data_IF_323395818702
#
_entry.id   IF_323395818702
#
_cell.length_a   1.000
_cell.length_b   1.000
_cell.length_c   1.000
_cell.angle_alpha   90.00
_cell.angle_beta   90.00
_cell.angle_gamma   90.00
#
_symmetry.space_group_name_H-M   'P 1'
#
loop_
_entity.id
_entity.type
_entity.pdbx_description
1 polymer ?
#
# COMPACT_ATOMS: atom_id res chain seq x y z
N UNK A 1 -19.49 -8.44 -10.00
CA UNK A 1 -19.72 -7.63 -8.61
C UNK A 1 -18.30 -6.26 -8.62
N UNK A 2 -17.24 -7.47 -9.02
CA UNK A 2 -15.80 -6.63 -8.27
C UNK A 2 -16.26 -5.36 -9.22
N UNK A 3 -16.18 -5.90 -10.82
CA UNK A 3 -16.23 -4.70 -11.52
C UNK A 3 -16.80 -3.25 -11.35
N UNK A 4 -18.50 -3.99 -10.89
CA UNK A 4 -19.72 -2.49 -10.72
C UNK A 4 -18.74 -1.95 -9.28
N UNK A 5 -17.93 -2.19 -8.37
CA UNK A 5 -17.63 -1.69 -7.37
C UNK A 5 -16.48 -0.64 -7.74
N UNK A 6 -15.73 -0.99 -8.40
CA UNK A 6 -14.38 -0.72 -9.26
C UNK A 6 -15.29 0.19 -10.11
N UNK A 7 -16.04 0.10 -10.66
CA UNK A 7 -17.03 1.49 -11.82
C UNK A 7 -17.49 2.95 -10.93
N UNK A 8 -17.94 2.31 -9.38
CA UNK A 8 -18.49 3.33 -8.57
C UNK A 8 -17.18 4.05 -7.85
N UNK A 9 -15.82 3.45 -7.27
CA UNK A 9 -15.07 4.08 -7.00
C UNK A 9 -13.92 4.78 -7.84
N UNK A 10 -14.19 4.52 -8.97
CA UNK A 10 -13.76 5.02 -10.19
C UNK A 10 -14.40 6.81 -10.35
N UNK A 11 -15.85 6.41 -10.68
CA UNK A 11 -16.80 7.42 -10.61
C UNK A 11 -16.95 8.51 -9.57
N UNK A 12 -16.83 7.80 -8.44
CA UNK A 12 -16.22 8.85 -7.41
C UNK A 12 -15.48 9.60 -7.29
N UNK A 13 -14.10 9.05 -7.25
CA UNK A 13 -12.47 9.49 -7.55
C UNK A 13 -12.48 10.53 -8.37
N UNK A 14 -13.75 10.40 -9.40
CA UNK A 14 -13.38 11.49 -10.64
C UNK A 14 -14.20 12.44 -10.53
N UNK A 15 -15.37 12.35 -9.56
CA UNK A 15 -16.52 13.25 -8.98
C UNK A 15 -15.86 14.51 -8.19
N UNK A 16 -14.98 13.56 -7.39
CA UNK A 16 -14.03 14.29 -6.58
C UNK A 16 -13.23 15.09 -6.94
N UNK A 17 -12.04 15.01 -7.90
CA UNK A 17 -11.27 15.75 -8.43
C UNK A 17 -11.92 16.76 -9.41
N UNK A 18 -12.93 16.38 -10.23
CA UNK A 18 -13.65 17.51 -10.97
C UNK A 18 -14.38 18.28 -10.38
N UNK A 19 -15.21 18.86 -9.16
CA UNK A 19 -15.27 19.14 -8.43
C UNK A 19 -14.28 20.50 -8.20
N UNK A 20 -13.08 20.02 -8.03
CA UNK A 20 -11.64 21.23 -8.09
C UNK A 20 -11.35 21.98 -9.60
N UNK A 21 -11.96 21.56 -10.42
CA UNK A 21 -11.31 21.69 -11.86
C UNK A 21 -12.29 23.02 -12.42
N UNK A 22 -11.84 23.69 -13.32
CA UNK A 22 -12.53 24.94 -13.83
C UNK A 22 -13.48 24.61 -14.07
N UNK A 23 -14.91 25.11 -14.01
CA UNK A 23 -16.07 25.53 -14.76
C UNK A 23 -16.06 24.58 -16.46
N UNK A 24 -16.90 23.90 -16.62
CA UNK A 24 -16.36 23.35 -18.07
C UNK A 24 -14.96 22.60 -18.86
N UNK A 25 -14.75 22.40 -17.50
CA UNK A 25 -13.10 21.65 -18.12
C UNK A 25 -13.38 19.74 -19.02
N UNK A 26 -12.79 19.69 -19.70
CA UNK A 26 -13.31 18.92 -20.96
C UNK A 26 -13.10 17.16 -20.10
N UNK A 27 -13.40 16.14 -20.45
CA UNK A 27 -13.10 15.09 -20.46
C UNK A 27 -12.11 15.21 -21.34
N UNK A 28 -10.48 13.98 -20.98
CA UNK A 28 -9.63 13.81 -21.78
C UNK A 28 -9.31 12.51 -21.63
N UNK A 29 -10.08 11.49 -21.13
CA UNK A 29 -9.66 10.26 -21.32
C UNK A 29 -10.99 9.32 -20.34
N UNK A 30 -11.19 8.07 -20.92
CA UNK A 30 -12.45 7.13 -20.88
C UNK A 30 -11.83 6.12 -20.24
N UNK A 31 -12.82 5.76 -19.37
CA UNK A 31 -12.01 3.90 -18.48
C UNK A 31 -13.09 3.66 -18.69
N UNK A 32 -13.13 1.86 -19.42
CA UNK A 32 -14.37 0.73 -19.38
C UNK A 32 -13.94 -0.06 -18.35
N UNK A 33 -14.98 0.23 -17.64
CA UNK A 33 -15.20 -1.37 -16.17
C UNK A 33 -15.98 -1.89 -16.42
N UNK A 34 -15.97 -3.37 -16.70
CA UNK A 34 -16.82 -4.05 -16.96
C UNK A 34 -18.06 -3.86 -18.04
N UNK A 35 -17.78 -2.99 -19.07
CA UNK A 35 -18.34 -1.95 -19.86
C UNK A 35 -18.93 -0.98 -19.51
N UNK A 36 -18.68 -0.56 -18.53
CA UNK A 36 -19.54 0.13 -18.05
C UNK A 36 -18.25 1.97 -18.34
N UNK A 37 -18.34 2.93 -19.11
CA UNK A 37 -17.49 3.74 -19.26
C UNK A 37 -17.39 4.71 -17.70
N UNK A 38 -16.19 5.28 -17.59
CA UNK A 38 -16.26 6.15 -16.62
C UNK A 38 -15.20 7.38 -17.19
N UNK A 39 -15.65 8.73 -17.36
CA UNK A 39 -15.04 10.14 -18.18
C UNK A 39 -14.06 10.77 -16.83
N UNK A 40 -12.96 10.78 -17.31
CA UNK A 40 -11.96 11.62 -16.34
C UNK A 40 -11.58 12.85 -17.14
N UNK A 41 -11.55 14.24 -16.56
CA UNK A 41 -10.54 15.17 -16.44
C UNK A 41 -9.26 15.07 -16.62
N UNK A 42 -8.65 16.29 -17.27
CA UNK A 42 -6.92 16.50 -17.39
C UNK A 42 -6.19 16.30 -15.75
N UNK A 43 -7.06 16.67 -14.92
CA UNK A 43 -6.52 16.83 -13.28
C UNK A 43 -7.22 15.23 -12.70
N UNK A 44 -8.25 15.02 -12.81
CA UNK A 44 -8.81 13.18 -12.28
C UNK A 44 -7.67 12.54 -12.84
N UNK A 45 -7.49 12.31 -14.57
CA UNK A 45 -6.62 11.78 -14.86
C UNK A 45 -5.07 11.70 -14.30
N UNK A 46 -4.74 12.71 -14.03
CA UNK A 46 -2.98 13.28 -13.13
C UNK A 46 -3.13 12.76 -11.99
N UNK A 47 -4.21 12.80 -11.21
CA UNK A 47 -4.48 12.10 -9.96
C UNK A 47 -4.35 10.55 -10.22
N UNK A 48 -5.01 9.84 -10.85
CA UNK A 48 -5.30 8.53 -11.51
C UNK A 48 -3.90 8.39 -11.37
N UNK A 49 -2.82 8.65 -12.41
CA UNK A 49 -1.37 8.61 -12.52
C UNK A 49 -0.66 8.25 -11.05
N UNK A 50 -0.65 9.72 -10.29
CA UNK A 50 -0.05 9.50 -9.15
C UNK A 50 -0.71 8.76 -8.17
N UNK A 51 -1.75 8.47 -8.27
CA UNK A 51 -2.13 7.35 -7.13
C UNK A 51 -1.44 5.82 -7.89
N UNK A 52 -1.16 5.61 -9.21
CA UNK A 52 -1.00 4.33 -9.60
C UNK A 52 0.52 4.40 -9.13
N UNK A 53 1.32 4.96 -9.75
CA UNK A 53 2.94 5.79 -9.72
C UNK A 53 2.93 5.13 -7.93
N UNK A 54 2.48 6.14 -6.93
CA UNK A 54 2.71 5.55 -5.80
C UNK A 54 2.03 3.94 -4.80
N UNK A 55 1.49 3.31 -5.18
CA UNK A 55 1.04 2.08 -5.07
C UNK A 55 2.30 1.21 -4.98
N UNK A 56 2.18 0.45 -3.90
CA UNK A 56 3.01 -0.40 -3.71
C UNK A 56 2.61 -1.87 -3.29
N UNK A 57 2.31 -2.93 -3.92
CA UNK A 57 1.96 -4.17 -4.13
C UNK A 57 2.58 -4.56 -2.53
N UNK A 58 1.47 -5.08 -1.74
CA UNK A 58 2.01 -5.77 -0.39
C UNK A 58 2.63 -6.96 -0.46
N UNK A 59 2.37 -7.83 -1.52
CA UNK A 59 3.07 -8.72 -1.67
C UNK A 59 4.92 -8.62 -2.36
N UNK A 60 4.88 -6.81 -2.62
CA UNK A 60 6.40 -6.92 -2.88
C UNK A 60 7.17 -6.21 -2.04
N UNK A 61 7.31 -7.09 -0.66
CA UNK A 61 7.59 -6.18 0.54
C UNK A 61 9.29 -6.87 0.78
N UNK A 62 9.80 -7.63 -0.74
CA UNK A 62 11.11 -8.33 -0.52
C UNK A 62 10.82 -9.73 -0.26
N UNK A 63 11.82 -10.34 -0.01
CA UNK A 63 12.46 -12.24 0.04
C UNK A 63 12.73 -12.09 1.86
N UNK A 64 12.30 -12.89 2.53
CA UNK A 64 12.41 -13.13 3.80
C UNK A 64 14.71 -13.65 3.24
N UNK A 65 15.58 -12.99 4.20
CA UNK A 65 17.09 -13.70 4.29
C UNK A 65 16.91 -14.87 5.01
N UNK A 66 16.17 -15.38 5.65
CA UNK A 66 16.57 -16.60 6.26
C UNK A 66 15.87 -17.82 5.49
N UNK A 67 14.53 -17.77 4.82
CA UNK A 67 14.02 -18.90 4.34
C UNK A 67 13.35 -18.59 2.89
N UNK A 68 13.87 -17.24 2.45
CA UNK A 68 13.97 -17.01 1.13
C UNK A 68 11.89 -16.50 0.61
N UNK A 69 11.00 -16.65 1.46
CA UNK A 69 9.67 -16.68 1.36
C UNK A 69 9.46 -15.02 1.09
N UNK A 70 8.99 -14.81 -0.19
CA UNK A 70 8.13 -13.46 -0.45
C UNK A 70 7.06 -12.86 0.81
N UNK A 71 6.93 -13.46 2.00
CA UNK A 71 5.64 -13.11 2.47
C UNK A 71 5.69 -12.24 4.21
N UNK A 72 6.95 -11.35 3.46
CA UNK A 72 6.99 -10.41 4.61
C UNK A 72 6.31 -9.25 4.81
N UNK A 73 5.50 -9.23 5.58
CA UNK A 73 4.54 -7.72 5.85
C UNK A 73 5.35 -6.47 6.40
N UNK A 74 4.55 -5.38 6.59
CA UNK A 74 5.11 -4.05 6.71
C UNK A 74 6.11 -3.61 7.76
N UNK A 75 5.96 -4.99 9.04
CA UNK A 75 7.22 -4.35 9.95
C UNK A 75 8.27 -5.46 9.29
N UNK A 76 8.58 -5.79 8.17
CA UNK A 76 9.93 -7.23 7.92
C UNK A 76 9.96 -8.37 8.78
N UNK A 77 8.77 -8.63 8.59
CA UNK A 77 8.47 -10.35 9.79
C UNK A 77 8.00 -11.10 8.87
N UNK A 78 8.68 -12.19 8.81
CA UNK A 78 8.07 -13.28 7.68
C UNK A 78 7.05 -14.13 8.37
N UNK A 79 5.78 -13.92 7.55
CA UNK A 79 4.79 -14.95 7.77
C UNK A 79 5.03 -16.52 7.86
N UNK A 80 5.64 -16.98 7.28
CA UNK A 80 6.38 -18.18 7.73
C UNK A 80 7.09 -18.74 8.42
N UNK A 81 8.31 -18.42 8.09
CA UNK A 81 9.48 -18.59 9.54
C UNK A 81 9.17 -17.77 10.55
N UNK A 82 8.53 -16.61 10.74
CA UNK A 82 8.21 -15.89 11.98
C UNK A 82 9.23 -15.02 12.49
N UNK A 83 10.90 -14.92 11.42
CA UNK A 83 12.06 -14.36 11.69
C UNK A 83 11.83 -12.34 11.20
N UNK A 84 12.21 -11.37 11.58
CA UNK A 84 11.95 -10.38 11.43
C UNK A 84 13.43 -10.31 10.34
N UNK A 85 13.11 -9.81 8.77
CA UNK A 85 14.03 -9.56 7.91
C UNK A 85 14.91 -8.31 7.49
N UNK A 86 15.86 -8.21 7.05
CA UNK A 86 16.65 -6.84 6.84
C UNK A 86 17.76 -6.51 8.02
N UNK A 87 18.58 -5.59 7.47
CA UNK A 87 19.50 -5.31 8.46
C UNK A 87 18.86 -5.15 9.55
N UNK A 88 18.00 -4.33 9.95
CA UNK A 88 16.91 -3.86 11.40
C UNK A 88 16.18 -5.24 11.73
N UNK A 89 16.19 -6.06 11.14
CA UNK A 89 15.14 -7.68 12.03
C UNK A 89 16.79 -7.98 12.47
N UNK A 90 17.87 -7.78 11.84
CA UNK A 90 18.97 -8.59 12.04
C UNK A 90 19.70 -7.79 13.73
N UNK A 91 19.27 -6.39 13.50
CA UNK A 91 20.10 -5.84 14.81
C UNK A 91 19.06 -5.65 16.07
N UNK A 92 17.63 -6.36 15.81
CA UNK A 92 16.51 -6.42 16.55
C UNK A 92 16.79 -7.81 17.41
N UNK A 93 17.14 -8.81 17.02
CA UNK A 93 17.60 -10.58 17.13
C UNK A 93 19.22 -10.36 17.87
N UNK A 94 19.78 -9.43 17.41
CA UNK A 94 21.78 -9.17 17.82
C UNK A 94 20.70 -8.75 19.83
N UNK A 95 20.12 -7.31 19.69
CA UNK A 95 19.76 -7.25 20.96
C UNK A 95 18.93 -7.91 21.61
N UNK A 96 18.14 -8.76 20.97
CA UNK A 96 17.20 -9.47 22.08
C UNK A 96 17.52 -10.80 22.62
N UNK A 97 19.33 -11.11 21.80
CA UNK A 97 19.88 -12.90 22.76
C UNK A 97 20.68 -12.19 23.57
N UNK A 98 20.86 -10.49 23.30
CA UNK A 98 21.63 -9.86 24.78
C UNK A 98 20.61 -9.81 25.86
N UNK A 99 19.40 -9.51 25.44
CA UNK A 99 18.83 -9.07 26.80
C UNK A 99 18.20 -10.33 27.97
N UNK A 100 18.38 -9.77 28.83
CA UNK A 100 18.42 -10.82 30.20
C UNK A 100 17.28 -10.62 31.01
N UNK A 101 16.40 -9.95 30.24
CA UNK A 101 14.79 -9.63 31.67
C UNK A 101 15.00 -7.84 31.47
N UNK A 102 14.16 -7.69 32.41
CA UNK A 102 14.20 -6.65 32.95
C UNK A 102 14.19 -6.47 33.94
N UNK A 103 15.26 -4.91 34.54
CA UNK A 103 15.65 -4.88 35.78
C UNK A 103 14.82 -5.50 36.86
N UNK A 104 15.53 -6.25 38.17
CA UNK A 104 14.62 -6.10 39.51
C UNK A 104 13.47 -5.16 39.17
N UNK A 105 12.22 -5.18 39.67
CA UNK A 105 11.51 -4.16 40.61
C UNK A 105 12.10 -3.36 42.01
N UNK A 106 12.34 -2.09 41.44
CA UNK A 106 12.64 -1.84 43.06
C UNK A 106 12.13 -1.86 43.99
N UNK A 107 12.01 -2.18 45.25
CA UNK A 107 10.71 -2.04 46.32
C UNK A 107 11.29 -1.09 46.77
N UNK A 108 9.83 -0.38 46.80
CA UNK A 108 9.38 0.85 46.95
C UNK A 108 9.36 1.38 48.75
#
# INVERSE_FOLDING_TARGET
>A
MIDDDLAAALRQFAARIAALDPPGSPTVVEVTVGGTPVALTGSAARALVEAALAYHDPRDRGACDHCGSRRLDDNFLCADCRQPSGVFGQLIRERAARYEGPPPALDA
#
